data_IF_626549697134
#
_entry.id   IF_626549697134
#
_cell.length_a   1.000
_cell.length_b   1.000
_cell.length_c   1.000
_cell.angle_alpha   90.00
_cell.angle_beta   90.00
_cell.angle_gamma   90.00
#
_symmetry.space_group_name_H-M   'P 1'
#
loop_
_entity.id
_entity.type
_entity.pdbx_description
1 polymer ?
#
# COMPACT_ATOMS: atom_id res chain seq x y z
N UNK A 1 -15.46 -7.86 -4.96
CA UNK A 1 -14.71 -8.29 -4.10
C UNK A 1 -13.78 -9.81 -4.49
N UNK A 2 -12.86 -9.94 -4.25
CA UNK A 2 -12.26 -11.65 -4.23
C UNK A 2 -12.19 -12.07 -2.94
N UNK A 3 -11.44 -13.56 -2.48
CA UNK A 3 -11.51 -14.22 -1.62
C UNK A 3 -10.15 -13.78 -1.69
N UNK A 4 -9.67 -13.14 -0.45
CA UNK A 4 -7.96 -12.41 -0.13
C UNK A 4 -7.98 -10.68 -0.19
N UNK A 5 -9.02 -10.49 -0.46
CA UNK A 5 -8.98 -8.61 -0.66
C UNK A 5 -9.06 -8.47 1.11
N UNK A 6 -8.63 -7.31 1.57
CA UNK A 6 -8.32 -6.62 2.65
C UNK A 6 -10.10 -6.19 2.23
N UNK A 7 -10.81 -5.87 3.65
CA UNK A 7 -12.06 -5.28 3.30
C UNK A 7 -12.43 -4.91 4.67
N UNK A 8 -13.13 -3.72 4.71
CA UNK A 8 -13.87 -2.94 5.82
C UNK A 8 -15.09 -3.04 5.63
N UNK A 9 -15.87 -4.10 6.89
CA UNK A 9 -17.35 -4.24 6.92
C UNK A 9 -17.80 -3.31 8.19
N UNK A 10 -19.48 -2.30 7.59
CA UNK A 10 -20.05 -1.84 8.58
C UNK A 10 -20.98 -2.42 8.74
N UNK A 11 -21.58 -2.96 9.97
CA UNK A 11 -22.58 -3.58 10.41
C UNK A 11 -23.16 -3.44 11.61
N UNK A 12 -24.34 -4.03 11.87
CA UNK A 12 -25.30 -4.09 13.47
C UNK A 12 -24.86 -5.33 13.98
N UNK A 13 -24.73 -4.91 15.10
CA UNK A 13 -24.34 -6.52 16.15
C UNK A 13 -25.78 -6.96 16.35
N UNK A 14 -26.14 -7.95 16.22
CA UNK A 14 -27.30 -9.37 16.63
C UNK A 14 -26.90 -10.00 18.45
N UNK A 15 -27.85 -9.61 19.14
CA UNK A 15 -27.30 -10.20 20.38
C UNK A 15 -28.32 -11.71 20.55
N UNK A 16 -28.21 -12.77 19.76
CA UNK A 16 -28.78 -13.51 19.99
C UNK A 16 -28.05 -15.34 20.53
N UNK A 17 -27.32 -15.38 21.34
CA UNK A 17 -26.37 -16.32 22.05
C UNK A 17 -25.40 -16.96 21.16
N UNK A 18 -25.23 -16.59 19.65
CA UNK A 18 -24.24 -16.37 18.98
C UNK A 18 -24.10 -14.71 18.34
N UNK A 19 -22.81 -14.48 19.31
CA UNK A 19 -22.77 -12.82 18.60
C UNK A 19 -22.06 -13.14 17.31
N UNK A 20 -23.05 -12.37 16.35
CA UNK A 20 -22.38 -12.23 14.78
C UNK A 20 -22.67 -11.07 14.31
N UNK A 21 -21.87 -10.16 13.74
CA UNK A 21 -22.43 -9.11 12.59
C UNK A 21 -23.06 -9.11 11.65
N UNK A 22 -24.11 -8.09 11.25
CA UNK A 22 -25.01 -8.36 10.23
C UNK A 22 -24.04 -7.11 9.38
N UNK A 23 -22.96 -7.52 8.13
CA UNK A 23 -22.39 -6.03 7.31
C UNK A 23 -23.80 -5.58 6.64
N UNK A 24 -23.28 -4.26 6.91
CA UNK A 24 -24.56 -3.59 5.94
C UNK A 24 -23.99 -2.53 4.70
N UNK A 25 -22.39 -2.61 5.30
CA UNK A 25 -21.79 -2.25 3.62
C UNK A 25 -20.40 -3.13 3.99
N UNK A 26 -19.87 -3.06 2.71
CA UNK A 26 -18.17 -3.92 2.97
C UNK A 26 -17.82 -2.93 1.56
N UNK A 27 -16.46 -2.40 1.98
CA UNK A 27 -15.61 -1.62 1.03
C UNK A 27 -14.26 -2.63 1.21
N UNK A 28 -13.34 -2.66 -0.61
CA UNK A 28 -12.14 -3.42 -0.67
C UNK A 28 -11.20 -1.81 -0.18
N UNK A 29 -10.87 -2.45 0.81
CA UNK A 29 -9.38 -1.24 1.08
C UNK A 29 -8.11 -1.73 0.22
N UNK A 30 -7.97 -2.88 -0.20
CA UNK A 30 -7.06 -3.70 -0.67
C UNK A 30 -6.24 -2.70 -1.76
N UNK A 31 -4.93 -2.20 -1.27
CA UNK A 31 -4.43 -0.98 -2.10
C UNK A 31 -4.54 0.27 -2.28
N UNK A 32 -5.61 0.81 -0.70
CA UNK A 32 -5.74 2.42 -0.52
C UNK A 32 -4.24 2.47 -0.44
N UNK A 33 -4.45 4.14 -0.59
CA UNK A 33 -2.80 4.65 -0.19
C UNK A 33 -3.29 4.99 1.17
N UNK A 34 -1.76 4.88 1.66
CA UNK A 34 -1.70 5.58 3.27
C UNK A 34 -0.90 4.27 3.64
N UNK A 35 -0.55 4.68 5.16
CA UNK A 35 -0.45 3.40 6.13
C UNK A 35 -1.33 1.97 6.58
N UNK A 36 -0.66 1.00 6.25
CA UNK A 36 -1.60 -0.16 6.54
C UNK A 36 -1.07 -0.48 8.42
N UNK A 37 -1.79 -1.05 9.04
CA UNK A 37 -1.33 -1.40 10.68
C UNK A 37 -1.46 -2.62 10.78
N UNK A 38 -0.49 -3.56 10.97
CA UNK A 38 -1.06 -4.93 11.65
C UNK A 38 -2.06 -4.68 13.42
N UNK A 39 -2.71 -5.86 13.30
CA UNK A 39 -3.75 -6.22 14.38
C UNK A 39 -2.90 -5.80 15.79
N UNK A 40 -1.53 -5.53 15.94
CA UNK A 40 -0.92 -4.90 17.23
C UNK A 40 -0.73 -3.73 17.60
N UNK A 41 -1.48 -2.94 16.42
CA UNK A 41 -1.26 -1.62 15.68
C UNK A 41 0.46 -0.95 15.77
N UNK A 42 1.13 -2.04 15.23
CA UNK A 42 2.66 -1.65 14.77
C UNK A 42 2.35 -1.66 13.01
N UNK A 43 3.12 -0.61 12.37
CA UNK A 43 3.29 -0.10 11.20
C UNK A 43 3.12 -1.65 9.84
N UNK A 44 2.49 -2.38 9.14
CA UNK A 44 2.85 -3.27 8.42
C UNK A 44 3.82 -2.46 7.50
N UNK A 45 2.62 -2.12 6.23
CA UNK A 45 3.39 -1.49 4.97
C UNK A 45 2.58 -0.41 4.66
N UNK A 46 3.43 0.16 3.41
CA UNK A 46 2.63 1.69 3.52
C UNK A 46 1.72 1.23 1.31
N UNK A 47 0.78 2.10 1.21
CA UNK A 47 0.42 1.87 0.11
C UNK A 47 0.86 3.25 -0.37
N UNK A 48 1.50 3.88 -1.33
CA UNK A 48 1.90 5.30 -2.23
C UNK A 48 2.56 5.19 -3.53
N UNK A 49 2.41 6.93 -3.56
CA UNK A 49 3.10 7.13 -5.37
C UNK A 49 4.07 7.62 -5.19
N UNK A 50 5.31 7.00 -6.45
CA UNK A 50 6.15 7.41 -6.68
C UNK A 50 6.02 8.99 -7.40
N UNK A 51 6.27 9.68 -6.82
CA UNK A 51 6.63 11.49 -7.00
C UNK A 51 8.08 11.84 -7.81
N UNK A 52 8.65 11.04 -7.19
CA UNK A 52 10.14 11.32 -8.08
C UNK A 52 11.00 10.41 -8.38
N UNK A 53 11.37 10.07 -9.26
CA UNK A 53 12.84 8.78 -9.35
C UNK A 53 14.25 9.88 -9.87
N UNK A 54 15.05 8.89 -9.42
CA UNK A 54 16.35 10.01 -9.45
C UNK A 54 17.51 8.93 -9.28
N UNK A 55 18.88 9.33 -9.73
CA UNK A 55 20.08 8.74 -9.46
C UNK A 55 21.02 9.85 -8.67
N UNK A 56 21.69 9.00 -7.58
CA UNK A 56 22.20 9.88 -7.03
C UNK A 56 23.92 9.23 -7.41
N UNK A 57 24.33 10.14 -7.15
CA UNK A 57 25.74 9.67 -8.07
C UNK A 57 26.81 9.74 -6.17
N UNK A 58 27.58 8.66 -6.23
CA UNK A 58 28.82 8.00 -5.23
C UNK A 58 30.07 8.83 -5.52
N UNK A 59 30.99 8.50 -4.61
CA UNK A 59 31.91 8.91 -4.72
C UNK A 59 32.66 7.83 -5.87
N UNK A 60 33.39 7.86 -7.05
CA UNK A 60 33.31 6.95 -7.72
C UNK A 60 32.63 6.65 -9.33
N UNK A 61 32.29 5.68 -9.52
CA UNK A 61 31.91 5.41 -11.10
C UNK A 61 30.33 4.47 -10.65
N UNK A 62 30.48 4.76 -9.42
CA UNK A 62 29.00 3.69 -8.34
C UNK A 62 27.98 4.64 -8.58
N UNK A 63 26.81 4.83 -8.95
CA UNK A 63 25.49 5.35 -8.64
C UNK A 63 24.43 4.44 -8.24
N UNK A 64 23.41 5.10 -7.30
CA UNK A 64 22.60 4.20 -6.60
C UNK A 64 21.00 5.15 -7.07
N UNK A 65 20.41 4.18 -8.04
CA UNK A 65 18.58 4.62 -8.34
C UNK A 65 18.05 4.63 -6.72
N UNK A 66 17.32 5.47 -6.84
CA UNK A 66 16.41 6.05 -5.46
C UNK A 66 14.85 6.29 -6.46
N UNK A 67 14.00 6.07 -5.94
CA UNK A 67 12.75 6.79 -6.14
C UNK A 67 12.15 7.28 -4.25
N UNK A 68 10.95 8.23 -4.80
CA UNK A 68 10.67 9.23 -3.55
C UNK A 68 9.42 8.68 -3.95
N UNK A 69 8.95 7.94 -2.69
CA UNK A 69 7.22 7.66 -2.22
C UNK A 69 6.51 8.23 -1.36
N UNK A 70 5.67 8.97 -2.27
CA UNK A 70 4.24 10.13 -1.38
C UNK A 70 3.37 9.08 -0.78
N UNK A 71 2.98 9.15 0.53
CA UNK A 71 1.72 8.51 0.85
C UNK A 71 1.13 9.90 1.96
N UNK A 72 -0.35 9.67 2.19
CA UNK A 72 -1.18 10.41 3.50
C UNK A 72 -0.74 9.55 4.55
N UNK A 73 -0.28 10.34 5.88
CA UNK A 73 -0.46 9.85 6.95
C UNK A 73 -1.83 9.74 7.61
N UNK A 74 -1.98 8.59 8.58
CA UNK A 74 -3.35 8.64 9.28
C UNK A 74 -4.07 9.89 9.42
N UNK A 75 -3.30 10.60 9.75
CA UNK A 75 -3.50 12.49 9.80
C UNK A 75 -3.92 13.02 8.94
N UNK A 76 -3.70 12.42 7.27
CA UNK A 76 -4.12 13.12 6.14
C UNK A 76 -2.38 13.61 5.24
N UNK A 77 -1.78 14.36 6.43
CA UNK A 77 -0.98 15.04 6.16
C UNK A 77 -0.03 13.99 5.46
N UNK A 78 1.05 14.40 4.09
CA UNK A 78 1.76 13.54 2.97
C UNK A 78 3.10 13.36 4.14
N UNK A 79 3.84 12.07 3.87
CA UNK A 79 4.77 11.61 3.97
C UNK A 79 5.67 11.14 3.13
N UNK A 80 6.98 11.28 3.11
CA UNK A 80 7.72 10.92 2.23
C UNK A 80 8.62 9.45 2.67
N UNK A 81 8.80 7.99 2.10
CA UNK A 81 9.74 7.37 1.77
C UNK A 81 10.69 7.72 0.52
N UNK A 82 11.98 7.29 1.15
CA UNK A 82 13.23 7.07 -0.10
C UNK A 82 13.30 5.85 -0.33
N UNK A 83 13.51 5.03 -1.33
CA UNK A 83 13.59 4.00 -1.84
C UNK A 83 14.99 3.67 -2.45
N UNK A 84 16.19 3.18 -2.35
CA UNK A 84 17.03 2.74 -3.07
C UNK A 84 16.94 1.56 -3.95
N UNK A 85 17.52 1.27 -4.95
CA UNK A 85 17.35 0.68 -5.80
C UNK A 85 18.44 -0.21 -6.45
N UNK A 86 19.08 -1.32 -5.40
CA UNK A 86 20.09 -1.67 -5.70
C UNK A 86 20.16 -3.37 -6.25
N UNK A 87 18.73 -3.73 -6.86
CA UNK A 87 18.50 -4.90 -7.64
C UNK A 87 18.37 -4.76 -9.38
N UNK A 88 18.20 -3.55 -9.83
CA UNK A 88 17.70 -3.31 -10.98
C UNK A 88 16.72 -2.81 -11.24
N UNK A 89 15.75 -2.26 -10.01
CA UNK A 89 14.19 -2.25 -9.98
C UNK A 89 13.97 -1.29 -11.14
N UNK A 90 12.96 -0.94 -11.77
CA UNK A 90 12.45 0.30 -12.30
C UNK A 90 11.55 0.87 -12.01
N UNK A 91 11.13 2.03 -11.83
CA UNK A 91 9.82 2.43 -11.26
C UNK A 91 9.76 3.80 -12.05
N UNK A 92 8.02 4.50 -11.97
CA UNK A 92 7.98 5.95 -12.78
C UNK A 92 7.36 6.31 -12.21
N UNK A 93 7.15 7.88 -12.07
CA UNK A 93 6.50 8.86 -11.28
C UNK A 93 5.01 8.05 -11.29
N UNK A 94 4.51 8.68 -10.48
CA UNK A 94 2.70 7.97 -10.48
C UNK A 94 2.10 6.31 -10.69
N UNK A 95 3.17 5.93 -10.49
CA UNK A 95 2.92 4.41 -9.81
C UNK A 95 2.90 4.51 -8.76
N UNK A 96 1.46 3.31 -8.33
CA UNK A 96 1.46 2.80 -6.91
C UNK A 96 2.25 1.73 -6.58
N UNK A 97 2.77 2.10 -5.60
CA UNK A 97 3.49 1.05 -5.06
C UNK A 97 3.47 0.56 -3.30
N UNK A 98 3.69 -0.32 -3.61
CA UNK A 98 3.94 -1.01 -1.59
C UNK A 98 5.13 -1.35 -1.15
N UNK A 99 5.54 -0.81 0.48
CA UNK A 99 6.72 -0.96 1.12
C UNK A 99 6.54 -1.46 1.99
N UNK A 100 7.14 -2.42 2.50
CA UNK A 100 7.08 -2.89 3.68
C UNK A 100 7.91 -2.44 5.07
N UNK A 101 6.93 -1.81 5.98
CA UNK A 101 7.37 -0.49 7.49
C UNK A 101 8.48 -1.47 7.76
N UNK A 102 8.43 -2.87 8.03
CA UNK A 102 9.58 -3.74 8.64
C UNK A 102 11.18 -3.25 8.49
N UNK A 103 11.05 -2.65 7.02
CA UNK A 103 12.79 -2.38 6.66
C UNK A 103 13.04 -0.52 6.79
N UNK A 104 11.58 0.20 7.08
CA UNK A 104 12.16 1.07 7.01
C UNK A 104 12.64 2.21 8.17
N UNK A 105 13.80 3.01 8.14
CA UNK A 105 14.46 3.44 8.74
C UNK A 105 14.71 5.29 9.05
N UNK A 106 14.78 5.47 10.24
CA UNK A 106 15.21 7.01 10.20
C UNK A 106 16.80 7.15 9.92
N UNK A 107 17.80 7.49 9.16
CA UNK A 107 18.67 8.10 9.38
C UNK A 107 19.27 7.07 8.50
N UNK A 108 21.03 7.03 8.40
CA UNK A 108 21.49 6.36 7.21
C UNK A 108 21.82 7.04 6.15
N UNK A 109 21.59 6.77 4.67
CA UNK A 109 21.31 6.78 3.11
C UNK A 109 21.00 8.47 3.27
N UNK A 110 19.75 8.69 3.83
CA UNK A 110 18.87 9.76 3.65
C UNK A 110 18.68 10.61 5.03
N UNK A 111 18.26 11.52 4.97
CA UNK A 111 17.87 12.42 5.77
C UNK A 111 15.85 12.53 6.25
N UNK A 112 15.59 11.76 4.75
CA UNK A 112 14.04 10.77 5.18
C UNK A 112 14.06 9.64 5.72
N UNK A 113 12.90 8.97 6.07
CA UNK A 113 12.80 7.55 6.33
C UNK A 113 13.06 7.07 5.06
N UNK A 114 13.43 5.85 4.90
CA UNK A 114 13.92 5.41 4.07
C UNK A 114 14.18 3.82 4.16
N UNK A 115 14.13 3.44 3.12
CA UNK A 115 14.60 1.54 2.45
C UNK A 115 14.98 1.09 1.19
N UNK A 116 15.55 0.00 1.22
CA UNK A 116 16.38 -0.52 -0.19
C UNK A 116 15.51 -1.28 -0.36
N UNK A 117 14.97 -1.47 -1.61
CA UNK A 117 14.86 -2.97 -2.55
C UNK A 117 13.29 -3.27 -1.78
N UNK A 118 12.93 -2.77 -0.89
CA UNK A 118 11.47 -3.19 0.09
C UNK A 118 11.09 -2.74 -0.62
N UNK A 119 10.18 -2.65 -1.73
CA UNK A 119 9.46 -2.32 -2.68
C UNK A 119 8.70 -3.16 -3.37
N UNK A 120 7.36 -2.88 -3.67
CA UNK A 120 6.70 -3.95 -4.87
C UNK A 120 6.00 -2.91 -5.75
N UNK A 121 5.31 -3.11 -6.91
CA UNK A 121 4.43 -2.45 -7.75
C UNK A 121 3.12 -3.09 -7.38
N UNK A 122 2.32 -2.13 -6.82
CA UNK A 122 0.69 -2.42 -7.09
C UNK A 122 -0.25 -2.26 -7.81
N UNK A 123 -0.45 -3.62 -8.09
CA UNK A 123 -1.33 -3.91 -9.66
C UNK A 123 -2.83 -3.25 -9.42
N UNK A 124 -3.37 -2.54 -9.88
CA UNK A 124 -5.04 -2.68 -9.54
C UNK A 124 -5.61 -3.54 -10.48
N UNK A 125 -6.80 -4.24 -10.01
CA UNK A 125 -7.28 -5.32 -11.19
C UNK A 125 -7.86 -3.97 -12.34
N UNK A 126 -7.56 -3.79 -13.55
CA UNK A 126 -8.44 -3.55 -14.20
C UNK A 126 -9.71 -3.94 -13.89
N UNK A 127 -10.63 -2.87 -13.86
CA UNK A 127 -12.47 -3.60 -13.71
C UNK A 127 -12.67 -3.46 -14.83
N UNK A 128 -12.38 -4.48 -16.38
CA UNK A 128 -13.10 -4.42 -17.16
C UNK A 128 -14.55 -5.05 -16.73
N UNK A 129 -15.59 -4.13 -16.48
CA UNK A 129 -16.38 -4.37 -16.20
C UNK A 129 -17.55 -3.69 -16.30
N UNK A 130 -18.26 -3.59 -17.69
CA UNK A 130 -18.93 -3.45 -18.26
C UNK A 130 -19.88 -4.73 -18.33
N UNK A 131 -20.86 -4.48 -17.46
CA UNK A 131 -22.38 -5.57 -17.83
C UNK A 131 -21.80 -7.25 -17.07
N UNK A 132 -22.37 -7.64 -16.07
CA UNK A 132 -24.43 -8.14 -16.25
C UNK A 132 -24.64 -8.28 -14.32
N UNK A 133 -25.74 -7.63 -14.32
CA UNK A 133 -27.03 -8.23 -13.44
C UNK A 133 -26.64 -9.12 -12.56
N UNK A 134 -25.36 -9.71 -11.68
CA UNK A 134 -25.83 -10.82 -10.78
C UNK A 134 -27.50 -11.26 -10.46
N UNK A 135 -28.23 -11.50 -11.00
CA UNK A 135 -29.38 -12.50 -10.45
C UNK A 135 -28.65 -13.79 -9.76
N UNK A 136 -28.94 -14.04 -8.81
CA UNK A 136 -28.78 -15.43 -7.83
C UNK A 136 -29.82 -15.94 -7.92
N UNK A 137 -30.17 -17.44 -8.63
CA UNK A 137 -30.94 -18.54 -8.48
C UNK A 137 -30.32 -19.45 -7.60
N UNK A 138 -30.84 -20.01 -6.49
CA UNK A 138 -30.42 -21.15 -5.91
C UNK A 138 -30.84 -22.22 -6.37
N UNK A 139 -30.18 -23.40 -6.59
CA UNK A 139 -31.04 -24.91 -6.89
C UNK A 139 -31.28 -25.76 -5.47
#
# INVERSE_FOLDING_TARGET
>A
MKVGDEVKATGSMMRNFTEYMIANTVENTSNKLGMHMKEDGSPDYVIGEVSKVGTREEEGESSTKYVVVEYPSLNGKKVIIDVFLTKGQVFHTGEKVKIDMKYVGWGGISINWNTVDHIERVYEAKTNAENNDDVWIWS
#
